data_IF_332631294215
#
_entry.id   IF_332631294215
#
_cell.length_a   1.000
_cell.length_b   1.000
_cell.length_c   1.000
_cell.angle_alpha   90.00
_cell.angle_beta   90.00
_cell.angle_gamma   90.00
#
_symmetry.space_group_name_H-M   'P 1'
#
loop_
_entity.id
_entity.type
_entity.pdbx_description
1 polymer ?
#
# COMPACT_ATOMS: atom_id res chain seq x y z
N UNK A 1 -5.47 12.91 0.83
CA UNK A 1 -5.97 11.41 0.13
C UNK A 1 -4.56 10.38 0.16
N UNK A 2 -3.24 10.23 -0.16
CA UNK A 2 -2.21 9.58 -0.31
C UNK A 2 -2.02 9.30 1.07
N UNK A 3 -2.63 9.73 1.85
CA UNK A 3 -2.08 9.03 3.74
C UNK A 3 -3.01 8.51 3.92
N UNK A 4 -4.76 8.49 3.38
CA UNK A 4 -6.28 7.87 4.05
C UNK A 4 -6.14 6.87 3.25
N UNK A 5 -6.37 6.54 1.90
CA UNK A 5 -6.72 5.49 0.69
C UNK A 5 -5.52 4.58 1.36
N UNK A 6 -4.45 4.33 1.02
CA UNK A 6 -3.49 3.53 1.17
C UNK A 6 -3.28 2.93 2.81
N UNK A 7 -3.52 3.51 3.61
CA UNK A 7 -3.71 3.33 5.02
C UNK A 7 -4.93 2.66 5.76
N UNK A 8 -6.01 2.91 5.61
CA UNK A 8 -7.67 2.85 5.16
C UNK A 8 -7.35 1.00 4.43
N UNK A 9 -7.14 1.32 3.12
CA UNK A 9 -6.92 -0.09 2.31
C UNK A 9 -5.83 -1.44 3.12
N UNK A 10 -4.90 -1.18 3.39
CA UNK A 10 -3.73 -1.56 4.54
C UNK A 10 -4.73 -2.57 5.61
N UNK A 11 -5.31 -1.78 6.19
CA UNK A 11 -6.03 -2.06 7.59
C UNK A 11 -7.13 -3.30 6.74
N UNK A 12 -8.11 -2.55 5.85
CA UNK A 12 -8.80 -3.46 5.65
C UNK A 12 -8.48 -5.02 4.95
N UNK A 13 -7.26 -5.12 4.25
CA UNK A 13 -6.62 -6.44 3.37
C UNK A 13 -5.50 -7.17 4.71
N UNK A 14 -5.05 -6.58 6.45
CA UNK A 14 -5.08 -6.90 7.29
C UNK A 14 -5.87 -7.54 8.20
N UNK A 15 -7.28 -6.85 8.25
CA UNK A 15 -7.72 -7.25 9.07
C UNK A 15 -8.72 -7.66 8.87
N UNK A 16 -8.99 -8.34 7.41
CA UNK A 16 -10.29 -8.65 6.62
C UNK A 16 -9.82 -10.61 6.05
N UNK A 17 -9.43 -11.60 7.12
CA UNK A 17 -8.87 -12.39 6.42
C UNK A 17 -10.03 -13.36 5.17
N UNK A 18 -9.10 -13.55 4.49
CA UNK A 18 -10.17 -14.30 2.92
C UNK A 18 -10.07 -15.93 3.57
N UNK A 19 -11.28 -16.22 3.43
CA UNK A 19 -11.69 -18.18 3.74
C UNK A 19 -11.13 -18.53 2.15
N UNK A 20 -10.45 -19.80 2.41
CA UNK A 20 -10.73 -20.44 1.03
C UNK A 20 -11.79 -20.85 0.25
N UNK A 21 -11.98 -20.48 -1.33
CA UNK A 21 -13.31 -20.37 -2.11
C UNK A 21 -13.86 -22.15 -1.75
N UNK A 22 -13.21 -23.17 -1.28
CA UNK A 22 -13.81 -24.45 -1.14
C UNK A 22 -14.60 -24.14 -0.04
N UNK A 23 -14.70 -23.46 1.38
CA UNK A 23 -15.48 -23.46 2.12
C UNK A 23 -16.31 -22.33 2.08
N UNK A 24 -16.03 -21.41 1.04
CA UNK A 24 -16.94 -19.68 1.10
C UNK A 24 -18.52 -19.74 1.43
N UNK A 25 -19.08 -19.21 2.31
CA UNK A 25 -20.44 -18.54 2.44
C UNK A 25 -20.58 -17.64 1.73
N UNK A 26 -22.21 -17.30 1.90
CA UNK A 26 -22.84 -15.92 1.84
C UNK A 26 -21.86 -14.81 2.28
N UNK A 27 -21.37 -15.14 3.39
CA UNK A 27 -20.99 -13.55 4.64
C UNK A 27 -19.24 -13.89 4.22
N UNK A 28 -18.71 -14.85 3.82
CA UNK A 28 -17.21 -14.93 3.60
C UNK A 28 -16.85 -14.70 1.68
N UNK A 29 -17.63 -14.79 0.99
CA UNK A 29 -18.25 -13.97 0.07
C UNK A 29 -17.74 -12.31 0.00
N UNK A 30 -18.73 -12.04 0.46
CA UNK A 30 -18.65 -10.44 1.25
C UNK A 30 -17.72 -9.93 2.02
N UNK A 31 -17.00 -11.08 2.79
CA UNK A 31 -15.48 -10.73 3.66
C UNK A 31 -14.17 -10.39 2.14
N UNK A 32 -14.58 -11.59 1.39
CA UNK A 32 -13.43 -11.37 0.59
C UNK A 32 -13.73 -10.01 -0.22
N UNK A 33 -15.00 -9.76 -0.84
CA UNK A 33 -15.43 -8.13 -1.60
C UNK A 33 -14.74 -7.45 -0.80
N UNK A 34 -15.12 -7.01 0.76
CA UNK A 34 -14.02 -6.14 1.44
C UNK A 34 -12.85 -6.10 1.17
N UNK A 35 -12.00 -7.21 1.79
CA UNK A 35 -10.42 -7.40 1.93
C UNK A 35 -10.01 -6.83 -0.14
N UNK A 36 -10.78 -7.67 -1.27
CA UNK A 36 -10.37 -7.12 -2.36
C UNK A 36 -10.63 -5.46 -2.83
N UNK A 37 -11.88 -5.22 -2.33
CA UNK A 37 -11.69 -3.81 -2.52
C UNK A 37 -10.81 -2.75 -1.63
N UNK A 38 -10.41 -3.12 -0.14
CA UNK A 38 -8.96 -3.05 0.64
C UNK A 38 -7.98 -3.06 -0.71
N UNK A 39 -7.72 -3.91 -1.17
CA UNK A 39 -6.18 -4.43 -2.10
C UNK A 39 -6.45 -3.05 -2.97
N UNK A 40 -7.96 -2.97 -3.73
CA UNK A 40 -7.71 -2.05 -5.07
C UNK A 40 -7.83 -0.41 -4.62
N UNK A 41 -8.33 0.09 -3.52
CA UNK A 41 -7.65 0.88 -2.85
C UNK A 41 -6.65 1.33 -2.57
N UNK A 42 -5.98 0.42 -1.89
CA UNK A 42 -4.87 0.03 -1.54
C UNK A 42 -3.60 0.58 -3.02
N UNK A 43 -3.52 -0.49 -3.33
CA UNK A 43 -3.04 -0.36 -4.77
C UNK A 43 -3.75 0.75 -6.10
N UNK A 44 -4.39 0.62 -6.19
CA UNK A 44 -4.90 1.73 -7.55
C UNK A 44 -5.37 3.03 -6.75
N UNK A 45 -5.78 3.09 -5.48
CA UNK A 45 -6.07 4.63 -4.92
C UNK A 45 -4.25 5.54 -5.04
N UNK A 46 -3.63 4.41 -4.10
CA UNK A 46 -2.30 4.94 -4.39
C UNK A 46 -2.08 5.36 -5.80
N UNK A 47 -2.14 4.59 -6.56
CA UNK A 47 -1.65 4.56 -8.28
C UNK A 47 -1.90 5.99 -9.02
N UNK A 48 -3.16 6.17 -8.69
CA UNK A 48 -3.89 7.21 -9.41
C UNK A 48 -3.92 8.65 -8.69
N UNK A 49 -3.61 8.68 -7.61
CA UNK A 49 -2.53 9.65 -6.91
C UNK A 49 -1.76 10.03 -7.08
N UNK A 50 -0.63 9.15 -7.09
CA UNK A 50 0.79 9.14 -7.68
C UNK A 50 0.82 9.38 -9.31
N UNK A 51 -0.03 8.97 -10.28
CA UNK A 51 0.05 9.63 -11.33
C UNK A 51 -0.44 10.65 -11.32
N UNK A 52 -1.59 11.24 -10.73
CA UNK A 52 -2.01 12.61 -10.87
C UNK A 52 -0.93 13.74 -10.46
N UNK A 53 -0.05 13.71 -9.40
CA UNK A 53 1.21 14.33 -9.13
C UNK A 53 2.14 14.54 -9.96
N UNK A 54 2.48 13.22 -10.71
CA UNK A 54 3.84 12.99 -11.23
C UNK A 54 3.17 13.98 -12.77
N UNK A 55 2.07 13.55 -13.04
CA UNK A 55 1.18 14.71 -14.35
C UNK A 55 1.33 16.26 -14.13
N UNK A 56 1.48 16.88 -12.88
CA UNK A 56 1.12 17.86 -12.26
C UNK A 56 2.42 18.73 -12.20
N UNK A 57 3.29 17.81 -11.59
CA UNK A 57 5.11 18.01 -11.27
C UNK A 57 5.81 18.24 -12.74
N UNK A 58 5.16 17.30 -14.19
CA UNK A 58 5.53 17.36 -15.50
C UNK A 58 5.00 18.90 -16.37
N UNK A 59 4.00 19.33 -15.64
CA UNK A 59 3.29 20.28 -16.25
C UNK A 59 3.54 21.75 -15.55
N UNK A 60 4.29 21.77 -14.60
CA UNK A 60 4.99 23.28 -13.46
C UNK A 60 6.01 23.20 -14.01
N UNK A 61 6.67 22.36 -14.76
CA UNK A 61 7.89 22.60 -15.36
C UNK A 61 8.45 24.02 -16.27
N UNK A 62 7.32 24.51 -16.37
CA UNK A 62 7.12 26.15 -16.44
C UNK A 62 7.15 27.47 -15.36
N UNK A 63 6.10 26.74 -14.31
CA UNK A 63 5.76 27.66 -13.11
C UNK A 63 6.76 27.65 -12.06
N UNK A 64 7.23 28.58 -11.92
CA UNK A 64 7.87 28.57 -10.36
C UNK A 64 7.54 28.20 -8.79
N UNK A 65 6.16 28.29 -9.02
CA UNK A 65 5.46 28.19 -7.45
C UNK A 65 4.93 26.61 -7.08
N UNK A 66 5.98 25.86 -7.84
CA UNK A 66 5.78 23.67 -8.07
C UNK A 66 6.56 23.39 -6.91
N UNK A 67 6.31 22.23 -6.15
CA UNK A 67 7.47 21.10 -5.65
C UNK A 67 8.22 20.68 -6.75
N UNK A 68 9.96 21.33 -6.43
CA UNK A 68 10.61 21.12 -7.48
C UNK A 68 11.21 19.60 -7.04
N UNK A 69 10.61 18.37 -8.53
CA UNK A 69 11.35 17.26 -8.08
C UNK A 69 12.95 16.97 -8.82
N UNK A 70 13.82 16.35 -7.95
CA UNK A 70 14.94 16.04 -7.84
C UNK A 70 15.29 15.48 -9.28
N UNK A 71 16.13 15.96 -10.61
CA UNK A 71 16.74 14.79 -11.30
C UNK A 71 15.93 13.31 -11.15
N UNK A 72 15.95 12.47 -11.79
CA UNK A 72 15.59 11.20 -12.10
C UNK A 72 14.46 10.44 -11.12
N UNK A 73 13.88 11.61 -9.97
CA UNK A 73 13.19 11.27 -9.22
C UNK A 73 11.95 10.60 -9.57
N UNK A 74 11.04 12.14 -10.62
CA UNK A 74 10.26 11.56 -11.59
C UNK A 74 10.50 10.01 -12.30
N UNK A 75 11.88 10.02 -12.85
CA UNK A 75 11.34 8.80 -13.73
C UNK A 75 11.87 7.38 -12.55
N UNK A 76 12.37 7.46 -11.63
CA UNK A 76 12.18 6.29 -10.56
C UNK A 76 10.70 6.00 -9.95
N UNK A 77 10.07 7.04 -9.80
CA UNK A 77 8.32 7.00 -8.91
C UNK A 77 7.46 6.50 -10.00
N UNK A 78 7.70 7.05 -11.76
CA UNK A 78 7.01 6.50 -12.68
C UNK A 78 7.38 4.95 -12.79
N UNK A 79 8.49 4.70 -12.55
CA UNK A 79 8.85 3.24 -13.11
C UNK A 79 8.13 2.57 -11.88
N UNK A 80 8.17 2.54 -10.70
CA UNK A 80 7.84 1.99 -9.50
C UNK A 80 6.43 1.75 -9.41
N UNK A 81 5.43 3.04 -9.59
CA UNK A 81 4.38 3.24 -10.10
C UNK A 81 3.82 2.12 -10.97
N UNK A 82 4.12 2.48 -12.30
CA UNK A 82 4.34 1.41 -13.55
C UNK A 82 4.49 -0.02 -13.36
N UNK A 83 5.35 -0.44 -12.57
CA UNK A 83 5.58 -2.13 -12.04
C UNK A 83 4.46 -2.70 -11.20
N UNK A 84 4.26 -1.40 -10.17
CA UNK A 84 2.86 -1.64 -9.23
C UNK A 84 1.97 -2.33 -9.83
N UNK A 85 1.43 -1.03 -10.97
CA UNK A 85 0.17 -1.77 -11.23
C UNK A 85 0.35 -2.52 -12.54
N UNK A 86 0.94 -2.44 -13.03
CA UNK A 86 1.08 -3.64 -13.83
C UNK A 86 1.51 -5.14 -13.41
N UNK A 87 1.70 -4.97 -12.31
CA UNK A 87 2.06 -6.70 -11.39
C UNK A 87 0.73 -6.59 -10.81
N UNK A 88 -0.16 -6.07 -10.95
CA UNK A 88 -1.69 -5.65 -9.99
C UNK A 88 -2.43 -6.32 -10.97
N UNK A 89 -2.09 -5.86 -12.20
CA UNK A 89 -2.95 -6.19 -13.60
C UNK A 89 -2.61 -8.04 -13.62
N UNK A 90 -1.62 -8.38 -13.41
CA UNK A 90 -1.05 -9.53 -13.61
C UNK A 90 -1.83 -10.68 -12.87
N UNK A 91 -1.70 -10.39 -11.48
CA UNK A 91 -2.00 -10.63 -10.48
C UNK A 91 -3.92 -11.31 -10.92
N UNK A 92 -4.52 -9.84 -11.45
CA UNK A 92 -6.01 -10.05 -11.34
C UNK A 92 -6.33 -10.89 -12.60
N UNK A 93 -5.09 -11.06 -14.18
CA UNK A 93 -5.40 -12.04 -15.05
C UNK A 93 -5.14 -13.78 -14.74
N UNK A 94 -3.87 -13.72 -13.93
CA UNK A 94 -3.89 -15.14 -13.68
C UNK A 94 -4.80 -15.70 -12.61
N UNK A 95 -5.21 -14.55 -11.42
CA UNK A 95 -6.73 -14.98 -10.93
C UNK A 95 -8.03 -15.55 -11.43
N UNK A 96 -7.70 -14.55 -12.66
CA UNK A 96 -8.98 -15.02 -13.62
C UNK A 96 -9.11 -16.35 -14.37
N UNK A 97 -7.78 -16.53 -15.12
CA UNK A 97 -7.57 -17.43 -15.69
C UNK A 97 -7.75 -19.12 -15.01
N UNK A 98 -7.16 -18.42 -13.61
CA UNK A 98 -6.95 -20.19 -13.00
C UNK A 98 -8.32 -21.12 -12.37
N UNK A 99 -9.54 -20.72 -13.02
CA UNK A 99 -10.29 -21.52 -13.09
C UNK A 99 -10.62 -21.91 -13.92
N UNK A 100 -10.82 -21.14 -15.14
CA UNK A 100 -11.27 -21.42 -16.44
C UNK A 100 -9.87 -22.59 -16.90
N UNK A 101 -8.76 -22.04 -16.64
CA UNK A 101 -7.68 -23.34 -17.06
C UNK A 101 -8.27 -24.48 -16.80
N UNK A 102 -8.62 -24.86 -15.85
CA UNK A 102 -8.86 -26.07 -14.69
C UNK A 102 -10.02 -26.90 -15.31
N UNK A 103 -10.84 -25.65 -15.69
CA UNK A 103 -12.33 -26.61 -16.52
C UNK A 103 -11.53 -26.87 -18.14
N UNK A 104 -11.03 -25.80 -19.08
CA UNK A 104 -11.11 -26.18 -20.14
C UNK A 104 -9.89 -27.62 -20.47
N UNK A 105 -9.11 -27.31 -20.02
CA UNK A 105 -7.96 -28.80 -20.49
C UNK A 105 -8.21 -29.86 -20.71
N UNK A 106 -9.66 -30.32 -19.94
CA UNK A 106 -10.03 -32.01 -19.99
C UNK A 106 -9.19 -32.66 -19.17
N UNK A 107 -8.31 -32.55 -18.61
CA UNK A 107 -7.44 -33.62 -18.61
C UNK A 107 -6.93 -33.67 -16.97
N UNK A 108 -7.49 -34.86 -16.66
CA UNK A 108 -8.02 -35.02 -15.02
C UNK A 108 -7.19 -34.32 -14.08
N UNK A 109 -7.01 -33.34 -12.94
CA UNK A 109 -6.64 -33.62 -11.82
C UNK A 109 -5.10 -32.47 -11.66
N UNK A 110 -4.97 -31.61 -12.24
CA UNK A 110 -4.07 -30.79 -11.71
C UNK A 110 -4.50 -29.30 -10.90
N UNK A 111 -5.82 -29.30 -10.50
CA UNK A 111 -6.29 -28.56 -9.56
C UNK A 111 -6.06 -28.97 -8.24
N UNK A 112 -6.33 -28.04 -7.16
CA UNK A 112 -6.64 -28.56 -5.39
C UNK A 112 -7.87 -28.83 -5.28
N UNK A 113 -7.90 -30.21 -4.69
CA UNK A 113 -8.68 -31.15 -4.33
C UNK A 113 -9.04 -31.16 -2.75
N UNK A 114 -10.20 -30.43 -2.96
CA UNK A 114 -10.54 -30.02 -1.90
C UNK A 114 -12.11 -31.23 -1.79
N UNK A 115 -11.92 -31.50 0.12
CA UNK A 115 -12.78 -32.62 0.22
C UNK A 115 -12.73 -32.63 1.84
N UNK A 116 -14.18 -33.21 1.75
CA UNK A 116 -14.54 -33.18 4.09
C UNK A 116 -13.68 -34.23 4.13
N UNK A 117 -13.05 -34.52 4.89
CA UNK A 117 -12.05 -35.48 5.78
C UNK A 117 -12.88 -36.39 5.86
N UNK A 118 -12.77 -37.72 6.06
CA UNK A 118 -13.56 -38.86 6.79
C UNK A 118 -13.09 -39.94 7.95
N UNK A 119 -13.73 -40.03 8.83
CA UNK A 119 -13.08 -40.93 9.51
C UNK A 119 -11.63 -41.93 9.99
N UNK A 120 -11.52 -42.33 8.74
CA UNK A 120 -10.51 -42.97 8.24
C UNK A 120 -9.40 -42.34 7.93
N UNK A 121 -9.50 -40.75 7.05
CA UNK A 121 -8.31 -40.28 7.18
C UNK A 121 -7.99 -39.71 8.73
N UNK A 122 -8.96 -39.76 9.36
CA UNK A 122 -8.37 -39.03 10.97
C UNK A 122 -7.75 -40.26 11.79
N UNK A 123 -8.27 -41.53 11.27
CA UNK A 123 -7.26 -43.29 12.25
C UNK A 123 -5.96 -43.02 11.07
N UNK A 124 -6.19 -42.64 9.80
CA UNK A 124 -4.81 -42.92 8.83
C UNK A 124 -3.61 -41.67 9.71
N UNK A 125 -3.83 -41.08 10.07
CA UNK A 125 -2.94 -40.13 10.42
C UNK A 125 -2.57 -40.32 12.05
N UNK A 126 -3.63 -41.02 12.93
CA UNK A 126 -3.26 -41.53 14.10
C UNK A 126 -2.18 -42.53 13.59
N UNK A 127 -2.13 -43.38 13.20
CA UNK A 127 -1.43 -44.30 12.83
C UNK A 127 -0.01 -44.45 12.23
N UNK A 128 0.33 -42.68 11.87
CA UNK A 128 1.61 -42.42 11.41
C UNK A 128 2.54 -42.12 12.62
N UNK A 129 3.65 -43.02 12.30
CA UNK A 129 4.86 -42.86 13.25
C UNK A 129 5.52 -41.77 12.89
N UNK A 130 5.21 -40.90 13.86
CA UNK A 130 5.70 -39.45 14.02
C UNK A 130 5.66 -38.65 14.47
N UNK A 131 6.48 -37.46 15.68
CA UNK A 131 5.32 -37.38 16.74
C UNK A 131 4.56 -35.74 16.50
N UNK A 132 4.56 -35.77 15.17
CA UNK A 132 3.61 -34.02 14.98
C UNK A 132 2.10 -34.02 14.27
N UNK A 133 2.10 -35.64 14.47
CA UNK A 133 0.51 -35.88 13.76
C UNK A 133 -1.07 -35.13 14.91
N UNK A 134 -0.45 -34.98 16.03
CA UNK A 134 -1.77 -34.24 16.74
C UNK A 134 -2.33 -33.27 15.93
N UNK A 135 -1.27 -31.96 16.03
CA UNK A 135 -2.08 -31.02 15.30
C UNK A 135 -2.86 -31.58 14.24
N UNK A 136 -2.68 -31.92 13.14
CA UNK A 136 -3.28 -32.42 11.90
C UNK A 136 -4.33 -33.12 12.37
N UNK A 137 -4.62 -34.02 13.41
CA UNK A 137 -5.78 -35.17 14.04
C UNK A 137 -6.59 -34.24 14.50
N UNK A 138 -6.27 -33.02 15.15
CA UNK A 138 -6.95 -32.20 16.18
C UNK A 138 -7.87 -31.36 15.16
N UNK A 139 -7.16 -30.80 13.85
CA UNK A 139 -8.04 -30.10 12.92
C UNK A 139 -8.81 -31.16 11.49
N UNK A 140 -8.48 -31.80 11.45
CA UNK A 140 -8.95 -33.00 11.16
C UNK A 140 -10.51 -33.83 11.09
N UNK A 141 -10.29 -33.85 12.85
CA UNK A 141 -11.32 -33.85 13.82
C UNK A 141 -12.65 -33.03 13.71
N UNK A 142 -11.95 -31.81 14.06
CA UNK A 142 -12.88 -30.44 13.94
C UNK A 142 -13.19 -30.19 12.36
N UNK A 143 -12.73 -30.55 11.08
CA UNK A 143 -13.12 -30.36 9.94
C UNK A 143 -14.59 -31.30 9.64
N UNK A 144 -14.06 -32.23 10.36
CA UNK A 144 -15.18 -33.70 9.74
C UNK A 144 -16.55 -33.18 10.92
N UNK A 145 -16.46 -32.20 11.97
CA UNK A 145 -17.29 -32.25 12.91
C UNK A 145 -18.49 -30.86 11.97
N UNK A 146 -17.20 -29.67 11.41
CA UNK A 146 -17.95 -28.43 10.84
C UNK A 146 -18.18 -29.21 9.71
N UNK A 147 -18.46 -29.89 8.93
CA UNK A 147 -18.01 -30.29 7.37
C UNK A 147 -17.24 -29.58 6.54
N UNK A 148 -16.62 -29.02 7.01
CA UNK A 148 -15.28 -27.90 6.17
C UNK A 148 -14.25 -28.79 5.45
N UNK A 149 -14.08 -28.51 4.13
CA UNK A 149 -13.32 -29.13 3.05
C UNK A 149 -11.94 -28.80 4.04
N UNK A 150 -10.95 -29.68 3.81
CA UNK A 150 -9.59 -29.78 3.88
C UNK A 150 -8.82 -29.57 2.54
N UNK A 151 -7.93 -29.63 1.93
CA UNK A 151 -6.96 -29.38 1.12
C UNK A 151 -6.28 -30.56 1.26
N UNK A 152 -6.44 -31.65 0.08
CA UNK A 152 -6.09 -32.71 0.28
C UNK A 152 -4.50 -33.28 -0.54
N UNK A 153 -4.63 -32.78 -2.02
CA UNK A 153 -3.74 -32.64 -2.91
C UNK A 153 -3.68 -31.19 -3.40
N UNK A 154 -2.56 -30.59 -3.47
CA UNK A 154 -2.65 -29.63 -4.08
C UNK A 154 -2.53 -29.44 -5.60
N UNK A 155 -2.96 -28.12 -6.01
CA UNK A 155 -2.54 -27.69 -7.50
C UNK A 155 -1.03 -28.69 -8.07
N UNK A 156 -0.75 -29.13 -9.16
CA UNK A 156 0.50 -29.26 -9.40
C UNK A 156 0.35 -29.45 -11.24
N UNK A 157 1.32 -29.31 -11.99
CA UNK A 157 1.80 -28.33 -13.07
C UNK A 157 1.54 -27.52 -13.57
N UNK A 158 1.26 -27.26 -14.70
CA UNK A 158 0.86 -25.67 -14.65
C UNK A 158 -0.29 -24.94 -14.15
N UNK A 159 -1.23 -25.74 -13.44
CA UNK A 159 -2.16 -24.95 -12.30
C UNK A 159 -1.25 -24.45 -11.39
N UNK A 160 -0.36 -24.97 -10.23
CA UNK A 160 0.36 -24.99 -9.59
C UNK A 160 1.41 -23.77 -9.99
N UNK A 161 2.09 -23.50 -11.28
CA UNK A 161 2.65 -22.40 -11.99
C UNK A 161 2.19 -21.59 -11.83
N UNK A 162 0.76 -21.50 -12.72
CA UNK A 162 0.00 -20.19 -12.66
C UNK A 162 -0.38 -19.43 -10.93
N UNK A 163 -0.71 -20.47 -10.17
CA UNK A 163 -1.10 -19.86 -8.76
C UNK A 163 0.31 -18.89 -8.16
N UNK A 164 1.35 -19.87 -8.64
CA UNK A 164 2.89 -19.73 -7.86
C UNK A 164 3.03 -17.96 -8.39
N UNK A 165 2.49 -18.12 -9.68
CA UNK A 165 2.88 -16.69 -10.81
C UNK A 165 1.88 -15.34 -10.02
N UNK A 166 0.51 -15.23 -9.98
CA UNK A 166 -0.60 -15.04 -9.29
C UNK A 166 0.64 -14.23 -7.75
N UNK A 167 0.50 -15.38 -6.76
CA UNK A 167 1.05 -14.99 -5.52
C UNK A 167 2.29 -14.21 -5.75
N UNK A 168 3.18 -14.20 -6.27
CA UNK A 168 4.41 -13.16 -7.02
C UNK A 168 4.19 -11.87 -7.19
N UNK A 169 3.22 -12.21 -8.00
CA UNK A 169 2.58 -10.31 -8.67
C UNK A 169 1.91 -9.67 -7.95
N UNK A 170 1.19 -10.37 -7.04
CA UNK A 170 0.97 -9.52 -5.82
C UNK A 170 2.04 -9.38 -4.69
N UNK A 171 2.80 -9.66 -4.62
CA UNK A 171 3.93 -9.44 -3.53
C UNK A 171 4.86 -8.66 -4.35
N UNK A 172 4.76 -8.92 -5.80
CA UNK A 172 5.99 -7.73 -6.43
C UNK A 172 5.08 -6.42 -6.35
N UNK A 173 3.26 -6.26 -6.87
CA UNK A 173 2.92 -4.93 -6.47
C UNK A 173 3.04 -4.32 -5.37
N UNK A 174 2.63 -5.19 -3.83
CA UNK A 174 3.03 -4.49 -3.06
C UNK A 174 4.45 -4.37 -2.74
N UNK A 175 5.60 -4.68 -3.45
CA UNK A 175 6.99 -4.15 -2.71
C UNK A 175 6.99 -3.07 -3.71
N UNK A 176 6.62 -2.92 -5.12
CA UNK A 176 6.79 -2.07 -5.93
C UNK A 176 6.49 -0.46 -5.03
N UNK A 177 5.09 -0.93 -4.53
CA UNK A 177 4.39 0.09 -3.83
C UNK A 177 4.82 0.80 -2.81
N UNK A 178 5.83 -0.02 -2.31
CA UNK A 178 6.66 0.37 -0.46
C UNK A 178 7.97 1.27 -1.26
N UNK A 179 8.54 0.80 -2.29
CA UNK A 179 9.52 1.18 -2.90
C UNK A 179 9.14 2.74 -3.15
N UNK A 180 7.56 2.92 -3.91
CA UNK A 180 7.47 4.19 -4.32
C UNK A 180 7.56 5.18 -3.05
N UNK A 181 7.22 4.63 -1.76
CA UNK A 181 6.91 5.31 -0.73
C UNK A 181 7.63 5.61 -0.44
N UNK A 182 9.42 4.91 -0.73
CA UNK A 182 10.85 4.94 0.37
C UNK A 182 11.40 6.06 -1.02
N UNK A 183 10.73 5.85 -2.35
CA UNK A 183 11.39 6.81 -2.94
C UNK A 183 11.00 8.34 -2.65
N UNK A 184 9.73 8.41 -2.33
CA UNK A 184 9.24 10.03 -2.16
C UNK A 184 9.80 9.97 -0.45
N UNK A 185 9.69 9.15 0.21
CA UNK A 185 10.72 9.46 1.14
C UNK A 185 12.07 9.64 1.45
N UNK A 186 13.20 9.31 0.38
CA UNK A 186 14.57 9.65 0.09
C UNK A 186 14.58 10.83 -0.55
N UNK A 187 13.59 11.30 -1.24
CA UNK A 187 13.87 12.54 -1.94
C UNK A 187 13.07 13.87 -1.58
N UNK A 188 12.30 13.56 -0.26
CA UNK A 188 11.84 14.80 -0.02
C UNK A 188 13.00 15.50 0.99
N UNK A 189 12.84 16.41 0.91
CA UNK A 189 13.57 17.63 1.59
C UNK A 189 13.41 17.52 3.09
N UNK A 190 12.53 17.55 3.60
CA UNK A 190 12.54 17.45 5.01
C UNK A 190 13.14 16.44 6.03
N UNK A 191 13.44 15.30 4.92
CA UNK A 191 14.12 14.18 5.76
C UNK A 191 15.86 14.86 5.95
N UNK A 192 16.41 16.07 5.10
CA UNK A 192 17.36 16.49 5.80
C UNK A 192 16.95 17.90 6.58
N UNK A 193 15.93 18.73 6.88
CA UNK A 193 15.79 19.24 7.97
C UNK A 193 16.66 18.82 9.13
N UNK A 194 17.15 19.26 10.27
CA UNK A 194 17.96 18.74 11.08
C UNK A 194 17.27 19.98 12.54
N UNK A 195 16.38 19.73 12.36
CA UNK A 195 15.01 20.57 13.66
C UNK A 195 15.97 20.63 14.81
N UNK A 196 16.22 21.85 15.59
CA UNK A 196 16.76 21.77 16.53
C UNK A 196 15.50 20.94 17.53
N UNK A 197 15.73 20.06 18.24
CA UNK A 197 14.91 19.02 18.85
C UNK A 197 14.77 19.95 20.65
N UNK A 198 15.50 21.30 20.64
CA UNK A 198 15.01 21.79 21.74
C UNK A 198 13.83 22.65 20.99
N UNK A 199 12.72 22.67 22.40
CA UNK A 199 11.57 23.25 21.68
C UNK A 199 11.42 24.92 21.75
N UNK A 200 10.54 25.41 20.85
CA UNK A 200 10.81 27.00 20.75
C UNK A 200 10.50 27.42 22.22
N UNK A 201 10.13 26.79 22.68
CA UNK A 201 9.71 28.04 24.07
C UNK A 201 11.31 27.44 24.85
N UNK A 202 11.99 26.54 24.97
CA UNK A 202 13.83 26.89 25.37
C UNK A 202 14.50 28.18 24.37
N UNK A 203 14.47 28.29 23.00
CA UNK A 203 14.89 29.45 22.40
C UNK A 203 14.16 30.61 22.40
N UNK A 204 12.76 30.81 22.99
CA UNK A 204 11.44 31.86 23.20
C UNK A 204 13.06 32.59 24.56
N UNK A 205 12.98 31.51 25.76
CA UNK A 205 13.24 31.71 27.07
C UNK A 205 14.74 32.08 27.30
N UNK A 206 16.05 31.92 26.17
CA UNK A 206 17.39 32.22 26.27
C UNK A 206 17.18 33.48 25.57
N UNK A 207 16.49 33.72 24.43
CA UNK A 207 15.87 35.35 23.72
C UNK A 207 15.61 36.12 25.20
N UNK A 208 14.45 35.78 26.14
CA UNK A 208 14.11 36.54 27.52
C UNK A 208 15.14 36.49 28.05
N UNK A 209 15.70 35.71 28.77
CA UNK A 209 17.07 36.17 28.92
C UNK A 209 17.84 36.54 28.64
N UNK A 210 18.31 36.75 27.51
CA UNK A 210 19.21 38.33 26.66
C UNK A 210 18.41 39.13 26.40
N UNK A 211 17.56 39.84 26.88
CA UNK A 211 16.69 41.18 26.85
C UNK A 211 15.86 41.02 25.40
N UNK A 212 15.91 40.26 24.78
CA UNK A 212 14.96 40.42 23.18
C UNK A 212 13.29 39.96 23.73
N UNK A 213 13.05 41.07 23.49
CA UNK A 213 11.54 41.24 23.84
C UNK A 213 10.80 40.88 22.56
N UNK A 214 10.29 39.51 22.60
CA UNK A 214 9.71 38.84 21.73
C UNK A 214 8.04 39.41 20.94
N UNK A 215 8.31 40.64 20.43
CA UNK A 215 7.44 41.40 20.21
C UNK A 215 6.76 41.52 18.54
N UNK A 216 7.70 40.18 17.97
CA UNK A 216 8.03 39.86 16.27
C UNK A 216 7.81 38.75 15.62
N UNK A 217 6.91 38.25 15.47
CA UNK A 217 6.73 37.03 14.74
C UNK A 217 5.27 36.58 14.87
N UNK A 218 4.25 37.71 14.54
CA UNK A 218 2.80 36.72 13.91
C UNK A 218 3.10 36.53 12.57
N UNK A 219 3.09 35.22 12.38
CA UNK A 219 3.22 34.61 11.34
C UNK A 219 1.43 34.94 10.62
N UNK A 220 1.56 36.29 9.71
CA UNK A 220 1.24 36.68 9.09
C UNK A 220 -0.46 35.92 8.71
N UNK A 221 -1.69 35.80 9.31
CA UNK A 221 -2.88 35.54 8.26
C UNK A 221 -2.86 36.92 8.08
N UNK A 222 -3.17 36.65 6.65
CA UNK A 222 -3.04 37.55 5.36
C UNK A 222 -4.54 38.37 6.04
N UNK A 223 -3.99 40.03 6.12
CA UNK A 223 -5.05 40.73 6.54
C UNK A 223 -4.35 42.07 6.11
N UNK A 224 -4.03 42.16 4.84
CA UNK A 224 -3.25 43.67 4.28
C UNK A 224 -3.21 44.46 4.84
N UNK A 225 -1.86 45.20 5.30
CA UNK A 225 -2.25 46.20 6.22
C UNK A 225 -2.32 47.06 5.19
N UNK A 226 -4.03 48.42 5.31
CA UNK A 226 -4.33 49.26 4.24
C UNK A 226 -2.89 50.05 3.74
N UNK A 227 -2.89 50.41 2.91
CA UNK A 227 -1.74 51.50 2.58
C UNK A 227 -1.41 52.71 3.42
N UNK A 228 -0.67 52.98 3.94
CA UNK A 228 -0.43 53.79 4.77
C UNK A 228 0.48 55.15 3.13
N UNK A 229 0.09 56.09 2.69
CA UNK A 229 0.19 57.35 1.76
C UNK A 229 0.87 58.02 2.32
N UNK A 230 2.23 57.67 3.05
CA UNK A 230 2.86 58.86 3.34
C UNK A 230 4.08 59.81 2.16
N UNK A 231 3.49 60.70 1.65
CA UNK A 231 4.24 61.07 0.63
C UNK A 231 5.20 62.46 1.43
N UNK A 232 6.07 62.05 0.70
CA UNK A 232 7.44 62.57 1.10
C UNK A 232 8.37 63.25 -0.10
N UNK A 233 8.20 64.38 -0.52
CA UNK A 233 9.34 64.66 -1.87
C UNK A 233 10.34 64.82 -1.16
N UNK A 234 11.20 64.51 -2.06
CA UNK A 234 12.46 65.45 -2.40
C UNK A 234 13.94 64.76 -2.92
N UNK A 235 14.74 65.53 -3.73
CA UNK A 235 15.02 65.72 -4.76
C UNK A 235 16.46 65.15 -5.29
N UNK A 236 16.48 65.18 -6.95
CA UNK A 236 17.87 65.28 -6.92
C UNK A 236 18.89 64.19 -6.84
N UNK A 237 19.56 63.71 -7.48
CA UNK A 237 21.09 62.99 -7.86
C UNK A 237 21.25 62.88 -9.08
N UNK A 238 21.82 63.29 -10.38
CA UNK A 238 22.39 63.00 -11.05
C UNK A 238 23.79 62.19 -11.14
N UNK A 239 24.22 61.10 -11.64
CA UNK A 239 24.96 60.72 -12.18
C UNK A 239 25.30 59.75 -13.05
N UNK A 240 26.19 60.31 -14.63
CA UNK A 240 26.70 60.33 -15.99
C UNK A 240 26.82 58.41 -16.06
#
# INVERSE_FOLDING_TARGET
>A
MRQFCPSIGLFLVTCIPTVPPANRHFGENFTVLLHTCGAIMMVGGYGLCEIVALQRACSRRKDTTGPILKPGEWRLRAALIGLSLCSGVAFQVCGFLSPKTVDSLGTDSCADVWVVPSKIDFEYVLQKPGGDHLALAVRISQAIADKEKLLLDTAHGSCLLLKTLEYWFEVSAGLFMVGSHLAIWWYCPERRLDLPEKLPELAKRELRRQGYTTSFICWGTGSDPEAVSSSEEDPTNECN
#
